data_IF_286886899838
#
_entry.id   IF_286886899838
#
_cell.length_a   1.000
_cell.length_b   1.000
_cell.length_c   1.000
_cell.angle_alpha   90.00
_cell.angle_beta   90.00
_cell.angle_gamma   90.00
#
_symmetry.space_group_name_H-M   'P 1'
#
loop_
_entity.id
_entity.type
_entity.pdbx_description
1 polymer ?
#
# COMPACT_ATOMS: atom_id res chain seq x y z
N UNK A 1 43.81 -16.81 25.38
CA UNK A 1 43.85 -16.23 24.36
C UNK A 1 42.98 -16.98 23.15
N UNK A 2 41.45 -17.23 23.00
CA UNK A 2 40.98 -17.50 21.74
C UNK A 2 39.94 -16.67 21.53
N UNK A 3 40.10 -16.70 20.31
CA UNK A 3 38.79 -15.27 19.71
C UNK A 3 37.81 -16.22 19.09
N UNK A 4 36.45 -16.03 19.64
CA UNK A 4 35.18 -16.65 18.97
C UNK A 4 34.83 -15.45 18.29
N UNK A 5 34.89 -15.32 16.82
CA UNK A 5 34.60 -14.50 16.16
C UNK A 5 33.23 -14.93 15.36
N UNK A 6 32.11 -15.08 15.89
CA UNK A 6 30.70 -14.97 15.30
C UNK A 6 30.80 -14.14 14.20
N UNK A 7 31.02 -14.48 13.10
CA UNK A 7 30.42 -13.34 11.92
C UNK A 7 29.25 -13.55 12.36
N UNK A 8 28.36 -12.27 11.65
CA UNK A 8 27.18 -12.33 11.45
C UNK A 8 26.46 -12.99 9.69
N UNK A 9 25.06 -13.47 10.79
CA UNK A 9 24.56 -14.60 9.72
C UNK A 9 24.46 -13.87 8.03
N UNK A 10 24.71 -14.32 7.02
CA UNK A 10 24.83 -13.55 5.94
C UNK A 10 23.17 -14.28 5.46
N UNK A 11 22.09 -14.74 6.04
CA UNK A 11 21.19 -15.32 5.64
C UNK A 11 19.73 -14.08 5.87
N UNK A 12 19.63 -13.48 6.64
CA UNK A 12 18.64 -12.68 6.99
C UNK A 12 18.77 -11.47 5.82
N UNK A 13 19.37 -11.14 4.74
CA UNK A 13 19.11 -10.73 3.83
C UNK A 13 18.15 -10.52 2.42
N UNK A 14 18.20 -11.98 2.54
CA UNK A 14 17.16 -12.83 1.47
C UNK A 14 15.65 -12.89 1.26
N UNK A 15 15.18 -12.30 2.75
CA UNK A 15 14.00 -12.60 2.44
C UNK A 15 12.77 -10.81 2.22
N UNK A 16 13.54 -9.76 1.50
CA UNK A 16 12.63 -8.67 1.26
C UNK A 16 12.05 -8.77 0.18
N UNK A 17 10.79 -9.06 0.13
CA UNK A 17 9.87 -9.18 -1.30
C UNK A 17 9.66 -7.53 -1.96
N UNK A 18 10.53 -7.68 -3.14
CA UNK A 18 10.98 -6.59 -4.25
C UNK A 18 9.99 -6.18 -4.51
N UNK A 19 8.45 -6.54 -4.62
CA UNK A 19 7.19 -6.31 -5.32
C UNK A 19 6.16 -6.55 -4.11
N UNK A 20 6.41 -7.00 -2.91
CA UNK A 20 5.08 -6.19 -1.71
C UNK A 20 5.40 -4.50 -1.60
N UNK A 21 4.44 -3.93 -1.39
CA UNK A 21 3.95 -2.86 -1.54
C UNK A 21 3.79 -2.05 -0.31
N UNK A 22 4.44 -3.00 0.84
CA UNK A 22 4.54 -2.83 2.50
C UNK A 22 5.56 -1.72 2.59
N UNK A 23 5.56 -1.64 3.83
CA UNK A 23 6.87 -0.63 4.28
C UNK A 23 7.95 -1.27 4.96
N UNK A 24 8.91 -1.20 4.71
CA UNK A 24 9.94 -1.77 4.78
C UNK A 24 10.87 -0.92 5.93
N UNK A 25 11.59 -1.14 6.59
CA UNK A 25 12.81 0.07 7.35
C UNK A 25 14.05 0.45 6.81
N UNK A 26 14.68 -0.27 6.35
CA UNK A 26 15.79 -0.17 5.54
C UNK A 26 15.94 1.16 4.07
N UNK A 27 14.89 1.31 3.40
CA UNK A 27 15.01 2.06 2.09
C UNK A 27 13.85 3.34 2.73
N UNK A 28 14.08 4.10 3.59
CA UNK A 28 13.36 5.14 3.77
C UNK A 28 14.04 6.54 3.25
N UNK A 29 15.12 6.87 3.42
CA UNK A 29 15.41 7.90 2.84
C UNK A 29 15.53 7.95 1.56
N UNK A 30 16.20 7.06 0.61
CA UNK A 30 16.22 7.05 -0.55
C UNK A 30 14.99 7.05 -0.99
N UNK A 31 13.81 6.58 -0.45
CA UNK A 31 12.53 6.72 -0.92
C UNK A 31 11.76 7.63 -0.72
N UNK A 32 12.00 8.60 0.14
CA UNK A 32 11.62 9.88 0.94
C UNK A 32 12.85 10.77 -0.04
N UNK A 33 13.65 10.85 -0.93
CA UNK A 33 14.23 11.55 -1.89
C UNK A 33 13.26 11.35 -3.21
N UNK A 34 12.91 10.22 -3.51
CA UNK A 34 12.03 10.19 -4.72
C UNK A 34 10.10 10.63 -4.43
N UNK A 35 10.41 10.60 -3.70
CA UNK A 35 8.73 11.42 -2.95
C UNK A 35 8.45 13.22 -3.74
N UNK A 36 7.29 12.82 -4.90
CA UNK A 36 7.07 13.98 -4.71
C UNK A 36 7.07 15.01 -3.99
N UNK A 37 7.23 16.39 -4.46
CA UNK A 37 6.83 17.41 -3.47
C UNK A 37 5.54 18.16 -3.26
N UNK A 38 5.17 18.54 -4.76
CA UNK A 38 3.85 18.97 -4.72
C UNK A 38 3.00 18.16 -6.00
N UNK A 39 1.81 19.12 -6.02
CA UNK A 39 0.71 18.03 -6.92
C UNK A 39 1.22 18.13 -8.49
N UNK A 40 2.08 19.01 -8.73
CA UNK A 40 2.38 19.06 -10.00
C UNK A 40 3.62 18.11 -10.59
N UNK A 41 4.51 17.67 -9.45
CA UNK A 41 5.14 16.50 -9.95
C UNK A 41 4.63 15.25 -9.04
N UNK A 42 2.74 15.48 -8.70
CA UNK A 42 2.78 14.07 -8.51
C UNK A 42 1.89 13.43 -9.76
N UNK A 43 2.77 12.24 -10.30
CA UNK A 43 2.33 11.72 -11.67
C UNK A 43 0.97 10.84 -11.50
N UNK A 44 -0.01 11.07 -11.90
CA UNK A 44 -0.72 9.76 -12.34
C UNK A 44 -1.79 10.47 -11.52
N UNK A 45 -3.05 9.70 -11.12
CA UNK A 45 -4.24 10.00 -10.44
C UNK A 45 -5.24 11.41 -10.55
N UNK A 46 -4.97 11.52 -12.12
CA UNK A 46 -5.66 13.10 -12.03
C UNK A 46 -6.41 13.54 -11.59
N UNK A 47 -7.50 12.71 -11.59
CA UNK A 47 -8.98 13.50 -11.30
C UNK A 47 -8.60 14.02 -9.60
N UNK A 48 -8.17 12.88 -8.65
CA UNK A 48 -7.67 12.85 -7.05
C UNK A 48 -6.99 14.69 -7.11
N UNK A 49 -5.78 14.90 -7.69
CA UNK A 49 -4.87 15.88 -7.94
C UNK A 49 -5.91 17.31 -8.56
N UNK A 50 -6.42 16.93 -9.70
CA UNK A 50 -7.57 18.12 -9.90
C UNK A 50 -8.39 18.61 -8.40
N UNK A 51 -9.26 17.36 -8.22
CA UNK A 51 -9.89 17.95 -6.87
C UNK A 51 -9.12 18.90 -5.66
N UNK A 52 -8.45 17.47 -5.67
CA UNK A 52 -7.31 18.41 -4.28
C UNK A 52 -6.64 19.94 -4.14
N UNK A 53 -6.51 20.01 -5.77
CA UNK A 53 -5.81 21.01 -5.94
C UNK A 53 -7.08 22.43 -5.92
N UNK A 54 -7.93 22.03 -6.05
CA UNK A 54 -9.17 22.96 -6.24
C UNK A 54 -9.45 23.20 -4.71
N UNK A 55 -9.74 22.47 -3.85
CA UNK A 55 -9.82 22.01 -2.79
C UNK A 55 -9.03 22.74 -1.57
N UNK A 56 -7.64 22.76 -1.85
CA UNK A 56 -6.48 23.64 -0.86
C UNK A 56 -6.17 25.03 -1.34
N UNK A 57 -6.42 25.04 -2.90
CA UNK A 57 -6.36 26.41 -3.12
C UNK A 57 -7.61 27.65 -2.62
N UNK A 58 -9.31 27.23 -2.90
CA UNK A 58 -10.03 27.28 -2.19
C UNK A 58 -9.91 27.68 -0.43
N UNK A 59 -9.21 26.52 0.64
CA UNK A 59 -8.84 26.78 1.64
C UNK A 59 -8.03 28.03 1.91
N UNK A 60 -6.97 27.92 1.35
CA UNK A 60 -5.59 28.95 0.90
C UNK A 60 -6.23 30.35 1.21
N UNK A 61 -7.03 31.06 -0.19
CA UNK A 61 -7.66 31.93 -0.15
C UNK A 61 -8.54 32.57 0.34
N UNK A 62 -9.38 31.61 2.11
CA UNK A 62 -10.21 31.86 2.62
C UNK A 62 -9.13 32.48 3.84
N UNK A 63 -7.73 32.20 3.80
CA UNK A 63 -7.18 31.88 5.06
C UNK A 63 -7.38 31.43 6.17
N UNK A 64 -7.86 30.16 5.78
CA UNK A 64 -8.22 28.58 6.72
C UNK A 64 -7.78 27.56 6.24
N UNK A 65 -7.98 26.69 7.32
CA UNK A 65 -7.91 25.03 7.30
C UNK A 65 -8.30 25.14 6.20
N UNK A 66 -7.75 23.49 5.54
CA UNK A 66 -8.32 22.31 4.74
C UNK A 66 -9.87 21.97 5.15
N UNK A 67 -10.42 21.26 4.56
CA UNK A 67 -11.36 20.22 4.82
C UNK A 67 -10.89 19.02 5.03
N UNK A 68 -11.11 18.57 6.15
CA UNK A 68 -10.38 17.37 6.18
C UNK A 68 -10.62 15.71 5.34
N UNK A 69 -9.31 15.08 5.07
CA UNK A 69 -9.07 14.83 3.84
C UNK A 69 -9.27 12.81 3.95
N UNK A 70 -10.10 12.25 3.11
CA UNK A 70 -10.07 10.54 3.73
C UNK A 70 -8.97 10.14 2.20
N UNK A 71 -8.28 9.52 2.27
CA UNK A 71 -7.27 9.00 0.90
C UNK A 71 -7.82 7.65 0.93
N UNK A 72 -8.61 6.87 0.43
CA UNK A 72 -8.12 5.35 0.34
C UNK A 72 -7.69 4.91 -0.77
N UNK A 73 -7.35 3.58 -0.57
CA UNK A 73 -6.16 2.49 -2.23
C UNK A 73 -5.67 1.51 -1.69
N UNK A 74 -5.00 1.03 -2.11
CA UNK A 74 -4.50 -0.18 -2.08
C UNK A 74 -2.83 0.79 -1.31
N UNK A 75 -1.88 -0.18 -0.59
CA UNK A 75 -0.65 0.05 -0.02
C UNK A 75 0.32 0.57 -1.66
N UNK A 76 1.30 1.78 -1.42
CA UNK A 76 2.14 1.93 -2.01
C UNK A 76 1.58 2.71 -3.36
N UNK A 77 0.27 3.09 -3.63
CA UNK A 77 -0.39 4.04 -4.47
C UNK A 77 0.01 5.50 -4.05
N UNK A 78 0.80 6.26 -2.61
CA UNK A 78 0.93 7.55 -2.65
C UNK A 78 0.18 8.27 -2.08
N UNK A 79 -0.93 7.53 -0.67
CA UNK A 79 -1.53 8.12 0.23
C UNK A 79 -0.43 9.06 0.96
N UNK A 80 0.52 8.80 1.56
CA UNK A 80 1.32 9.29 2.70
C UNK A 80 1.81 10.32 2.01
N UNK A 81 2.31 10.18 0.44
CA UNK A 81 3.19 11.41 -0.29
C UNK A 81 1.87 12.62 -0.28
N UNK A 82 0.39 12.21 -0.71
CA UNK A 82 0.08 13.39 -0.99
C UNK A 82 -0.14 13.87 0.35
N UNK A 83 -0.55 13.03 1.35
CA UNK A 83 -0.46 13.98 2.76
C UNK A 83 0.72 14.88 2.96
N UNK A 84 1.62 14.39 2.78
CA UNK A 84 2.52 15.45 2.83
C UNK A 84 2.86 16.26 1.88
N UNK A 85 2.38 16.48 0.61
CA UNK A 85 1.39 17.18 -0.69
C UNK A 85 0.58 18.56 0.15
N UNK A 86 0.04 17.95 0.57
CA UNK A 86 -1.24 18.68 1.26
C UNK A 86 -0.57 19.56 2.47
N UNK A 87 0.34 18.94 3.40
CA UNK A 87 1.12 19.85 4.05
C UNK A 87 1.67 20.80 3.56
N UNK A 88 2.40 20.67 2.47
CA UNK A 88 3.18 21.74 1.68
C UNK A 88 2.48 22.70 1.01
N UNK A 89 1.74 22.24 0.31
CA UNK A 89 0.36 23.44 -0.37
C UNK A 89 0.34 24.16 0.75
N UNK A 90 -0.23 23.94 1.77
CA UNK A 90 -1.30 24.46 2.92
C UNK A 90 -0.05 25.25 3.57
N UNK A 91 1.09 25.10 3.11
CA UNK A 91 2.29 25.60 4.12
C UNK A 91 2.01 25.71 5.44
N UNK A 92 2.16 24.12 6.18
CA UNK A 92 1.63 23.64 6.93
C UNK A 92 2.57 22.90 7.94
N UNK A 93 2.92 22.31 9.04
CA UNK A 93 3.88 21.25 9.41
C UNK A 93 2.27 20.00 9.25
N UNK A 94 3.23 19.14 8.99
CA UNK A 94 2.54 17.60 9.27
C UNK A 94 3.31 16.60 10.28
N UNK A 95 1.85 16.70 11.46
CA UNK A 95 2.10 15.14 12.10
C UNK A 95 1.64 13.76 11.76
N UNK A 96 3.02 12.88 11.41
CA UNK A 96 2.43 11.85 10.95
C UNK A 96 1.98 10.29 12.21
N UNK A 97 1.39 9.57 12.26
CA UNK A 97 1.04 8.37 13.05
C UNK A 97 0.04 7.53 11.79
N UNK A 98 -0.07 6.40 13.23
CA UNK A 98 -1.04 5.52 12.63
C UNK A 98 -2.23 4.96 13.65
N UNK A 99 -3.05 4.58 12.96
CA UNK A 99 -4.34 3.69 13.44
C UNK A 99 -3.40 2.56 14.74
N UNK A 100 -2.75 1.98 14.60
CA UNK A 100 -2.29 0.23 15.09
C UNK A 100 -1.72 1.55 16.43
N UNK A 101 -1.14 2.72 16.31
CA UNK A 101 -0.17 3.01 17.08
C UNK A 101 -1.07 4.06 17.99
N UNK A 102 -2.25 4.38 18.13
CA UNK A 102 -3.45 4.72 18.58
C UNK A 102 -4.24 3.81 19.51
N UNK A 103 -3.72 2.93 20.41
CA UNK A 103 -4.02 1.56 21.29
C UNK A 103 -5.68 2.18 21.95
N UNK A 104 -5.16 3.58 22.68
CA UNK A 104 -6.15 4.00 23.77
C UNK A 104 -6.66 5.55 23.15
N UNK A 105 -7.92 5.73 23.63
CA UNK A 105 -7.95 7.01 23.82
C UNK A 105 -7.49 8.18 24.36
N UNK A 106 -6.89 8.14 25.10
CA UNK A 106 -4.82 9.03 25.82
C UNK A 106 -4.49 9.19 24.64
N UNK A 107 -4.20 8.20 23.87
CA UNK A 107 -2.72 8.55 23.32
C UNK A 107 -3.35 9.31 21.74
N UNK A 108 -4.60 9.61 21.43
CA UNK A 108 -5.38 10.43 20.76
C UNK A 108 -5.27 11.80 21.32
N UNK A 109 -5.83 11.76 22.67
CA UNK A 109 -5.56 12.90 23.08
C UNK A 109 -4.13 13.86 23.52
N UNK A 110 -3.49 12.82 24.01
CA UNK A 110 -1.69 13.67 23.61
C UNK A 110 -1.57 14.21 22.55
N UNK A 111 -1.77 13.57 21.30
CA UNK A 111 -1.30 13.90 20.04
C UNK A 111 -2.41 14.93 19.29
N UNK A 112 -3.87 15.19 19.74
CA UNK A 112 -4.39 16.14 19.31
C UNK A 112 -4.14 17.33 20.35
N UNK A 113 -3.87 17.69 21.79
CA UNK A 113 -3.80 18.47 22.70
C UNK A 113 -2.49 19.26 22.28
N UNK A 114 -2.01 18.60 21.68
CA UNK A 114 -0.39 19.16 21.08
C UNK A 114 -0.22 19.87 19.58
N UNK A 115 -1.35 19.54 19.11
CA UNK A 115 -1.73 19.92 17.72
C UNK A 115 -1.48 21.79 17.85
N UNK A 116 -0.62 22.38 16.46
CA UNK A 116 -0.82 23.99 16.60
C UNK A 116 -1.72 24.14 15.56
N UNK A 117 -2.73 25.35 15.38
CA UNK A 117 -3.17 26.18 14.72
C UNK A 117 -2.57 25.84 12.68
N UNK A 118 -3.12 25.00 12.19
CA UNK A 118 -3.25 25.20 10.89
C UNK A 118 -2.44 23.84 10.54
N UNK A 119 -1.90 23.02 11.54
CA UNK A 119 -1.60 21.58 11.27
C UNK A 119 -2.07 20.69 10.90
N UNK A 120 -1.24 19.70 9.96
CA UNK A 120 -1.62 18.86 9.42
C UNK A 120 -1.65 17.36 10.02
N UNK A 121 -2.60 16.66 10.59
CA UNK A 121 -2.71 15.38 11.49
C UNK A 121 -3.06 14.33 9.70
N UNK A 122 -1.86 13.57 10.20
CA UNK A 122 -2.10 12.39 9.04
C UNK A 122 -2.10 10.85 9.50
N UNK A 123 -3.08 10.46 9.37
CA UNK A 123 -3.36 9.07 10.58
C UNK A 123 -3.46 7.79 9.09
N UNK A 124 -2.45 7.18 8.93
CA UNK A 124 -2.49 6.12 8.01
C UNK A 124 -3.03 4.65 9.11
N UNK A 125 -3.34 4.10 8.02
CA UNK A 125 -4.38 3.28 8.23
C UNK A 125 -5.41 3.53 9.63
N UNK A 126 -6.29 4.37 9.41
CA UNK A 126 -7.06 5.18 10.44
C UNK A 126 -8.05 3.94 10.58
N UNK A 127 -8.61 2.92 10.16
CA UNK A 127 -9.46 2.13 10.30
C UNK A 127 -9.21 0.98 11.36
N UNK A 128 -7.99 1.05 11.74
CA UNK A 128 -7.03 0.10 12.89
C UNK A 128 -7.33 0.81 13.82
N UNK A 129 -7.94 2.14 14.48
CA UNK A 129 -7.75 2.53 15.58
C UNK A 129 -8.81 1.92 16.89
N UNK A 130 -8.46 2.25 17.84
CA UNK A 130 -9.41 1.51 18.97
C UNK A 130 -10.96 2.58 18.91
N UNK A 131 -12.22 1.39 19.10
CA UNK A 131 -13.35 2.61 19.07
C UNK A 131 -13.53 3.92 19.83
N UNK A 132 -12.96 3.68 21.22
CA UNK A 132 -12.66 4.82 21.74
C UNK A 132 -11.97 5.90 21.39
N UNK A 133 -10.96 5.92 20.60
CA UNK A 133 -10.01 6.66 19.53
C UNK A 133 -10.76 7.28 18.74
N UNK A 134 -11.37 6.14 18.07
CA UNK A 134 -12.51 6.77 17.19
C UNK A 134 -13.91 8.02 17.77
N UNK A 135 -14.58 7.33 18.86
CA UNK A 135 -15.53 8.41 19.25
C UNK A 135 -15.22 9.65 19.35
N UNK A 136 -13.79 9.69 20.28
CA UNK A 136 -12.58 11.48 20.28
C UNK A 136 -12.64 12.01 18.94
N UNK A 137 -12.02 10.75 17.65
CA UNK A 137 -11.63 11.17 16.99
C UNK A 137 -12.77 12.39 16.28
N UNK A 138 -13.87 11.43 15.88
CA UNK A 138 -15.42 11.91 15.61
C UNK A 138 -15.71 13.55 15.99
N UNK A 139 -15.61 13.96 17.73
CA UNK A 139 -15.76 15.39 18.14
C UNK A 139 -14.68 15.58 17.89
N UNK A 140 -13.58 15.58 18.17
CA UNK A 140 -12.40 16.20 17.45
C UNK A 140 -12.71 17.20 16.18
N UNK A 141 -13.18 16.14 15.33
CA UNK A 141 -13.25 17.15 13.62
C UNK A 141 -14.51 18.12 13.75
N UNK A 142 -15.74 17.15 14.58
CA UNK A 142 -16.92 18.14 14.26
C UNK A 142 -17.10 19.51 14.94
N UNK A 143 -16.13 19.37 16.44
CA UNK A 143 -16.67 20.52 17.16
C UNK A 143 -15.23 21.08 17.68
N UNK A 144 -14.07 20.72 17.24
CA UNK A 144 -12.62 21.15 17.24
C UNK A 144 -12.36 21.07 19.15
N UNK A 145 -13.01 19.86 19.57
CA UNK A 145 -12.95 19.81 21.11
C UNK A 145 -12.94 17.98 21.68
N UNK A 146 -12.14 17.98 22.45
CA UNK A 146 -11.96 16.54 23.16
C UNK A 146 -12.31 16.54 24.72
N UNK A 147 -13.22 15.71 25.18
CA UNK A 147 -13.28 15.70 26.60
C UNK A 147 -12.16 14.58 27.00
N UNK A 148 -11.38 15.27 27.77
CA UNK A 148 -10.29 14.65 28.68
C UNK A 148 -10.80 13.91 30.28
N UNK A 149 -10.99 12.95 30.47
CA UNK A 149 -11.19 11.94 31.46
C UNK A 149 -9.78 12.11 32.50
N UNK A 150 -10.26 13.04 34.11
CA UNK A 150 -9.51 13.36 34.90
C UNK A 150 -9.84 12.78 36.03
N UNK A 151 -9.05 11.56 36.56
CA UNK A 151 -9.47 10.86 37.78
C UNK A 151 -9.76 9.55 37.54
N UNK A 152 -9.88 8.31 38.58
CA UNK A 152 -10.37 7.27 38.47
C UNK A 152 -11.53 6.53 39.45
N UNK A 153 -12.46 5.73 38.32
CA UNK A 153 -13.48 5.41 39.19
C UNK A 153 -14.73 6.17 39.12
N UNK A 154 -16.00 6.64 39.93
CA UNK A 154 -16.72 7.41 40.22
C UNK A 154 -16.91 8.66 40.81
N UNK A 155 -15.65 9.31 40.99
CA UNK A 155 -14.64 10.55 41.02
C UNK A 155 -14.43 11.13 39.76
N UNK A 156 -14.19 10.33 38.49
CA UNK A 156 -13.72 10.92 37.63
C UNK A 156 -14.64 12.06 36.60
N UNK A 157 -13.90 13.41 36.41
CA UNK A 157 -14.51 14.10 35.71
C UNK A 157 -14.01 14.39 34.36
N UNK A 158 -14.85 14.78 33.28
CA UNK A 158 -14.64 15.31 31.72
C UNK A 158 -14.15 16.73 31.85
N UNK A 159 -13.12 16.67 31.36
CA UNK A 159 -12.13 18.13 31.30
C UNK A 159 -12.71 18.51 29.82
N UNK A 160 -13.22 19.54 29.52
CA UNK A 160 -13.12 20.03 27.81
C UNK A 160 -11.84 20.42 27.66
N UNK A 161 -11.43 20.15 26.06
CA UNK A 161 -10.43 20.70 26.24
C UNK A 161 -10.43 21.33 24.54
N UNK A 162 -10.22 22.62 24.13
CA UNK A 162 -10.37 22.87 22.85
C UNK A 162 -9.32 22.84 22.14
N UNK A 163 -9.71 22.29 20.78
CA UNK A 163 -8.31 22.11 20.14
C UNK A 163 -8.41 23.34 19.28
N UNK A 164 -7.09 24.06 18.39
CA UNK A 164 -6.84 24.90 17.51
C UNK A 164 -7.06 24.13 16.28
N UNK A 165 -7.86 25.11 14.82
CA UNK A 165 -8.09 24.10 13.83
C UNK A 165 -6.84 23.57 12.98
N UNK A 166 -7.15 22.34 13.10
CA UNK A 166 -6.58 21.41 11.85
C UNK A 166 -6.90 20.81 10.94
N UNK A 167 -5.81 20.13 10.12
CA UNK A 167 -6.33 19.36 9.06
C UNK A 167 -6.13 17.79 9.40
N UNK A 168 -7.04 16.94 9.81
CA UNK A 168 -7.17 15.77 9.33
C UNK A 168 -7.01 15.37 8.17
N UNK A 169 -5.86 14.44 7.93
CA UNK A 169 -5.38 13.23 6.51
C UNK A 169 -5.54 12.02 7.44
N UNK A 170 -7.08 11.14 7.00
CA UNK A 170 -6.82 9.67 7.25
C UNK A 170 -6.51 9.21 5.93
N UNK A 171 -5.60 8.00 6.25
CA UNK A 171 -5.48 7.16 4.96
C UNK A 171 -6.26 5.61 5.38
N UNK A 172 -6.35 4.78 4.65
CA UNK A 172 -7.05 3.43 4.42
C UNK A 172 -7.29 2.93 3.10
N UNK A 173 -7.13 0.90 2.98
CA UNK A 173 -7.03 0.72 2.02
C UNK A 173 -8.22 0.55 0.81
N UNK A 174 -9.91 0.91 2.04
CA UNK A 174 -11.20 1.02 1.76
C UNK A 174 -11.51 1.94 2.40
N UNK A 175 -12.31 2.77 2.00
CA UNK A 175 -13.09 3.53 2.73
C UNK A 175 -14.40 3.62 3.79
N UNK A 176 -14.54 2.13 3.43
CA UNK A 176 -16.18 1.37 3.34
C UNK A 176 -15.39 0.81 5.32
N UNK A 177 -14.05 0.54 5.41
CA UNK A 177 -13.89 0.03 6.73
C UNK A 177 -14.11 1.21 7.73
N UNK A 178 -14.18 2.32 7.73
CA UNK A 178 -14.52 3.39 8.51
C UNK A 178 -15.96 3.33 8.81
N UNK A 179 -16.04 3.84 9.88
CA UNK A 179 -17.89 4.02 10.52
C UNK A 179 -18.88 5.63 9.97
N UNK A 180 -19.56 4.78 9.59
CA UNK A 180 -20.21 6.33 8.47
C UNK A 180 -20.18 7.92 9.67
N UNK A 181 -20.55 7.48 10.61
CA UNK A 181 -19.96 8.91 11.83
C UNK A 181 -18.82 9.80 11.33
N UNK A 182 -17.75 8.66 11.29
CA UNK A 182 -16.34 9.32 11.26
C UNK A 182 -16.10 9.61 9.86
N UNK A 183 -16.27 8.49 8.54
CA UNK A 183 -16.45 8.84 7.40
C UNK A 183 -16.94 9.85 6.94
N UNK A 184 -18.45 11.07 6.91
CA UNK A 184 -19.06 11.28 6.45
C UNK A 184 -18.36 13.36 7.19
N UNK A 185 -17.35 12.97 8.11
CA UNK A 185 -17.14 14.22 8.47
C UNK A 185 -15.80 14.84 7.72
N UNK A 186 -15.26 13.80 6.42
CA UNK A 186 -14.42 14.19 5.68
C UNK A 186 -15.18 14.78 4.39
N UNK A 187 -14.39 16.19 4.62
CA UNK A 187 -15.14 17.08 3.16
C UNK A 187 -14.50 16.98 2.02
N UNK A 188 -13.45 16.33 2.09
CA UNK A 188 -13.20 15.34 0.94
C UNK A 188 -12.35 13.94 1.05
N UNK A 189 -13.05 12.88 -0.42
CA UNK A 189 -12.48 11.67 -0.42
C UNK A 189 -12.34 11.43 -1.16
N UNK A 190 -10.47 11.41 -1.70
CA UNK A 190 -10.05 10.79 -2.99
C UNK A 190 -10.03 8.84 -2.91
N UNK A 191 -10.38 8.67 -3.90
CA UNK A 191 -10.18 7.19 -4.33
C UNK A 191 -8.82 7.05 -5.37
N UNK A 192 -7.56 6.68 -4.66
CA UNK A 192 -6.66 6.20 -5.29
C UNK A 192 -6.74 4.82 -6.05
N UNK A 193 -6.41 4.83 -7.55
CA UNK A 193 -7.10 3.45 -8.56
C UNK A 193 -5.01 3.20 -8.97
N UNK A 194 -5.15 2.10 -9.35
CA UNK A 194 -3.86 1.44 -9.86
C UNK A 194 -3.21 2.10 -10.99
N UNK A 195 -2.13 2.45 -11.01
CA UNK A 195 -1.49 3.38 -11.91
C UNK A 195 -1.40 2.30 -13.48
N UNK A 196 -1.46 3.23 -14.53
CA UNK A 196 -1.87 2.50 -15.55
C UNK A 196 -0.06 2.60 -15.76
N UNK A 197 0.74 1.54 -17.09
CA UNK A 197 1.95 1.47 -16.99
C UNK A 197 2.22 2.67 -17.70
N UNK A 198 1.60 3.54 -18.62
CA UNK A 198 2.43 4.72 -19.03
C UNK A 198 2.47 5.92 -17.95
N UNK A 199 1.84 6.25 -16.38
CA UNK A 199 1.84 6.66 -15.66
C UNK A 199 3.27 6.27 -14.76
N UNK A 200 3.27 4.67 -14.63
CA UNK A 200 4.28 3.95 -13.90
C UNK A 200 5.86 4.00 -14.83
N UNK A 201 5.58 4.32 -16.20
CA UNK A 201 6.78 4.97 -16.63
C UNK A 201 7.13 6.38 -16.24
N UNK A 202 6.63 6.91 -16.61
CA UNK A 202 6.80 8.57 -16.27
C UNK A 202 7.10 8.71 -14.76
N UNK A 203 7.03 8.03 -13.64
CA UNK A 203 7.36 7.56 -12.44
C UNK A 203 8.63 7.32 -12.44
N UNK A 204 9.17 6.28 -13.07
CA UNK A 204 10.56 5.43 -13.33
C UNK A 204 11.40 6.81 -14.11
N UNK A 205 11.12 7.23 -14.88
CA UNK A 205 11.64 8.01 -15.98
C UNK A 205 12.17 9.71 -15.01
N UNK A 206 11.27 9.98 -13.91
CA UNK A 206 11.59 10.91 -13.32
C UNK A 206 12.61 10.22 -11.60
N UNK A 207 12.33 9.05 -11.36
CA UNK A 207 13.10 8.44 -10.08
C UNK A 207 14.42 8.74 -10.63
N UNK A 208 14.89 7.77 -12.22
CA UNK A 208 16.07 7.44 -12.64
C UNK A 208 16.83 8.90 -12.72
N UNK A 209 16.36 9.97 -13.06
CA UNK A 209 17.09 11.25 -12.79
C UNK A 209 17.10 11.55 -11.86
N UNK A 210 16.43 11.88 -10.43
CA UNK A 210 16.81 11.90 -9.69
C UNK A 210 17.75 11.11 -8.86
N UNK A 211 17.71 9.90 -9.44
CA UNK A 211 19.48 8.68 -9.02
C UNK A 211 20.32 8.76 -9.66
N UNK A 212 20.25 9.72 -10.79
CA UNK A 212 21.46 9.66 -11.73
C UNK A 212 21.68 8.05 -12.38
N UNK A 213 20.52 7.65 -13.04
CA UNK A 213 20.85 6.62 -13.67
C UNK A 213 19.89 6.55 -14.91
N UNK A 214 20.48 6.57 -15.97
CA UNK A 214 20.60 6.07 -17.47
C UNK A 214 19.63 5.43 -17.38
N UNK A 215 18.45 5.64 -18.46
CA UNK A 215 17.98 4.66 -18.75
C UNK A 215 16.99 5.02 -19.89
N UNK A 216 16.41 4.24 -20.58
CA UNK A 216 15.75 4.32 -22.07
C UNK A 216 14.26 4.09 -21.86
N UNK A 217 13.50 3.86 -22.61
CA UNK A 217 12.16 3.79 -22.77
C UNK A 217 11.91 2.56 -23.19
N UNK A 218 12.62 1.37 -23.54
CA UNK A 218 12.27 0.06 -23.28
C UNK A 218 12.38 -0.45 -22.24
N UNK A 219 13.48 -0.05 -20.72
CA UNK A 219 13.91 -0.70 -19.93
C UNK A 219 12.92 0.35 -18.80
N UNK A 220 12.27 1.13 -18.68
CA UNK A 220 11.19 1.59 -18.43
C UNK A 220 9.74 0.65 -18.30
N UNK A 221 9.54 1.07 -19.75
CA UNK A 221 8.74 0.27 -20.14
C UNK A 221 8.46 -1.36 -19.62
N UNK A 222 9.83 -2.15 -19.41
CA UNK A 222 10.05 -3.58 -18.64
C UNK A 222 9.64 -3.30 -17.21
N UNK A 223 10.16 -2.52 -16.57
CA UNK A 223 10.21 -2.24 -15.26
C UNK A 223 8.58 -1.91 -15.22
N UNK A 224 8.38 -0.86 -15.66
CA UNK A 224 6.79 -0.41 -15.46
C UNK A 224 5.54 -1.80 -15.12
N UNK A 225 5.62 -2.84 -16.66
CA UNK A 225 5.20 -3.50 -17.00
C UNK A 225 5.09 -4.54 -15.89
N UNK A 226 6.13 -4.73 -14.71
CA UNK A 226 6.18 -5.83 -13.68
C UNK A 226 6.21 -4.93 -12.08
N UNK A 227 5.56 -3.85 -12.14
CA UNK A 227 5.47 -2.67 -11.02
C UNK A 227 4.10 -2.74 -10.41
N UNK A 228 3.03 -4.27 -11.08
CA UNK A 228 2.20 -3.95 -10.46
C UNK A 228 1.18 -2.74 -10.15
N UNK A 229 1.14 -2.07 -10.87
CA UNK A 229 0.39 -0.73 -10.83
C UNK A 229 0.52 0.13 -9.62
N UNK A 230 1.70 -0.22 -9.21
CA UNK A 230 2.03 0.95 -8.07
C UNK A 230 3.20 1.20 -8.44
N UNK A 231 3.43 2.63 -7.81
CA UNK A 231 5.08 3.33 -7.68
C UNK A 231 5.54 2.78 -6.65
N UNK A 232 5.39 3.11 -5.61
CA UNK A 232 6.26 1.94 -4.99
C UNK A 232 7.25 0.90 -5.15
N UNK A 233 6.43 0.06 -5.81
CA UNK A 233 7.08 -1.29 -6.35
C UNK A 233 8.24 -0.57 -7.15
N UNK A 234 7.33 0.24 -8.27
CA UNK A 234 8.07 0.51 -9.76
C UNK A 234 9.52 1.24 -9.14
N UNK A 235 9.67 2.41 -8.28
CA UNK A 235 10.96 2.32 -8.04
C UNK A 235 11.65 1.46 -7.03
N UNK A 236 11.33 0.85 -6.40
CA UNK A 236 11.93 -0.52 -5.81
C UNK A 236 12.90 -1.43 -6.66
N UNK A 237 11.59 -1.58 -7.55
CA UNK A 237 12.32 -2.39 -8.93
C UNK A 237 13.48 -1.38 -10.03
N UNK A 238 13.48 -0.35 -10.02
CA UNK A 238 14.04 1.01 -10.34
C UNK A 238 15.88 0.92 -10.22
N UNK A 239 15.64 0.87 -8.38
CA UNK A 239 17.02 0.58 -7.43
C UNK A 239 17.40 -0.80 -8.00
N UNK A 240 16.75 -1.66 -7.44
CA UNK A 240 17.65 -3.26 -8.20
C UNK A 240 17.43 -3.63 -9.55
N UNK A 241 17.38 -2.80 -10.41
CA UNK A 241 17.49 -2.87 -11.77
C UNK A 241 18.83 -2.19 -11.64
N UNK A 242 19.26 -1.04 -11.34
CA UNK A 242 19.90 0.11 -11.24
C UNK A 242 21.08 -0.42 -10.90
N UNK A 243 21.31 -1.49 -9.94
CA UNK A 243 22.47 -2.03 -8.72
C UNK A 243 22.81 -3.34 -9.61
N UNK A 244 21.73 -3.75 -10.48
CA UNK A 244 22.30 -4.71 -11.79
C UNK A 244 23.45 -4.37 -12.64
N UNK A 245 22.90 -3.21 -13.51
CA UNK A 245 23.28 -2.37 -14.16
C UNK A 245 24.52 -2.05 -13.98
N UNK A 246 24.82 -1.19 -12.71
CA UNK A 246 25.83 -0.96 -12.50
C UNK A 246 27.21 -2.23 -12.06
N UNK A 247 26.81 -3.21 -11.89
CA UNK A 247 27.82 -4.58 -11.88
C UNK A 247 27.95 -5.09 -12.97
N UNK A 248 26.63 -5.39 -13.63
CA UNK A 248 26.93 -6.50 -14.99
C UNK A 248 26.61 -6.20 -16.03
N UNK A 249 26.33 -4.61 -16.24
CA UNK A 249 26.57 -4.04 -17.35
C UNK A 249 27.04 -2.72 -17.88
N UNK A 250 27.00 -2.14 -18.36
CA UNK A 250 27.58 -0.80 -18.51
C UNK A 250 27.05 0.66 -18.27
N UNK A 251 25.98 -0.03 -17.06
CA UNK A 251 25.43 1.41 -15.95
C UNK A 251 24.12 1.69 -16.50
N UNK A 252 24.09 1.39 -18.14
CA UNK A 252 22.65 1.70 -18.70
C UNK A 252 21.88 1.11 -18.82
N UNK A 253 20.57 1.20 -18.46
CA UNK A 253 19.36 0.23 -18.39
C UNK A 253 18.42 0.31 -19.72
N UNK A 254 18.67 -0.76 -20.36
CA UNK A 254 18.08 -0.96 -21.40
C UNK A 254 17.30 -1.99 -21.26
N UNK A 255 15.75 -2.69 -22.07
CA UNK A 255 14.95 -3.97 -21.92
C UNK A 255 15.91 -5.41 -21.42
N UNK A 256 16.52 -5.48 -22.08
CA UNK A 256 17.63 -6.81 -22.03
C UNK A 256 18.19 -6.17 -20.51
N UNK A 257 18.67 -5.52 -20.39
CA UNK A 257 19.37 -5.25 -18.81
C UNK A 257 17.92 -5.39 -17.96
N UNK A 258 16.73 -4.75 -17.93
CA UNK A 258 15.99 -4.76 -17.17
C UNK A 258 15.39 -6.13 -16.94
N UNK A 259 14.85 -6.79 -18.40
CA UNK A 259 14.39 -7.93 -18.27
C UNK A 259 15.83 -9.07 -17.20
N UNK A 260 16.69 -9.25 -17.84
CA UNK A 260 17.77 -9.75 -16.55
C UNK A 260 17.68 -9.70 -15.76
N UNK A 261 17.59 -8.66 -15.21
CA UNK A 261 17.78 -7.81 -13.61
C UNK A 261 16.40 -8.65 -13.33
N UNK A 262 15.38 -8.08 -13.18
CA UNK A 262 14.38 -8.93 -12.76
C UNK A 262 14.21 -10.27 -12.65
N UNK A 263 14.54 -10.67 -13.77
CA UNK A 263 14.67 -12.45 -13.57
C UNK A 263 15.50 -12.88 -12.59
N UNK A 264 17.12 -12.13 -11.96
CA UNK A 264 17.82 -12.57 -11.44
C UNK A 264 17.02 -12.28 -9.50
N UNK A 265 16.20 -11.25 -9.91
CA UNK A 265 15.50 -10.99 -8.43
C UNK A 265 14.21 -11.77 -8.48
N UNK A 266 13.63 -12.38 -9.71
CA UNK A 266 13.23 -13.64 -9.39
C UNK A 266 11.12 -13.16 -9.52
N UNK A 267 11.42 -11.99 -10.19
CA UNK A 267 9.80 -10.98 -10.64
C UNK A 267 9.62 -11.62 -12.18
N UNK A 268 8.49 -12.09 -12.43
CA UNK A 268 8.34 -12.70 -13.73
C UNK A 268 7.90 -11.45 -15.11
N UNK A 269 7.35 -12.06 -15.83
CA UNK A 269 6.73 -11.15 -16.87
C UNK A 269 5.63 -10.40 -15.75
N UNK A 270 4.70 -10.70 -15.70
CA UNK A 270 3.53 -9.84 -14.88
C UNK A 270 3.87 -9.49 -13.89
N UNK A 271 4.81 -9.90 -13.21
CA UNK A 271 5.36 -8.63 -11.60
C UNK A 271 5.19 -9.80 -10.85
N UNK A 272 4.83 -11.25 -11.46
CA UNK A 272 4.53 -11.86 -9.96
C UNK A 272 6.13 -12.11 -9.33
N UNK A 273 6.59 -12.60 -7.99
CA UNK A 273 7.15 -12.47 -7.66
C UNK A 273 7.49 -14.26 -7.30
N UNK A 274 8.66 -14.69 -6.06
CA UNK A 274 8.60 -15.91 -5.93
C UNK A 274 7.71 -16.67 -5.04
N UNK A 275 6.94 -15.65 -3.99
CA UNK A 275 5.86 -16.15 -3.45
C UNK A 275 4.45 -16.95 -4.16
N UNK A 276 3.92 -15.38 -5.27
CA UNK A 276 2.78 -15.54 -6.04
C UNK A 276 3.13 -16.54 -6.63
N UNK A 277 4.30 -17.47 -6.94
CA UNK A 277 4.67 -18.41 -8.20
C UNK A 277 4.66 -19.78 -7.31
N UNK A 278 4.91 -19.91 -6.08
CA UNK A 278 5.17 -20.94 -5.24
C UNK A 278 3.14 -21.10 -4.99
N UNK A 279 2.68 -19.51 -4.37
CA UNK A 279 1.20 -20.13 -4.17
C UNK A 279 0.35 -20.36 -5.47
N UNK A 280 0.57 -19.84 -6.84
CA UNK A 280 -0.12 -20.88 -7.94
C UNK A 280 0.84 -22.08 -7.99
N UNK A 281 1.95 -22.07 -8.09
CA UNK A 281 2.71 -23.62 -8.34
C UNK A 281 1.74 -24.33 -7.17
N UNK A 282 1.49 -24.33 -5.86
CA UNK A 282 1.22 -25.19 -5.22
C UNK A 282 -0.50 -25.62 -5.26
N UNK A 283 -1.06 -24.29 -5.55
CA UNK A 283 -3.01 -24.47 -6.03
C UNK A 283 -2.74 -25.55 -7.45
N UNK A 284 -1.97 -25.11 -8.27
CA UNK A 284 -2.04 -26.11 -9.43
C UNK A 284 -1.91 -27.38 -9.47
N UNK A 285 -0.21 -27.50 -9.18
CA UNK A 285 0.60 -28.91 -9.43
C UNK A 285 0.40 -29.81 -8.07
N UNK A 286 -0.32 -29.33 -6.63
CA UNK A 286 -0.39 -30.19 -5.58
C UNK A 286 -1.96 -30.33 -5.57
N UNK A 287 -2.95 -29.06 -5.71
CA UNK A 287 -4.31 -29.56 -5.34
C UNK A 287 -5.42 -29.69 -6.63
N UNK A 288 -4.78 -29.56 -8.09
CA UNK A 288 -5.56 -29.63 -8.74
C UNK A 288 -6.07 -28.79 -9.28
N UNK A 289 -6.04 -27.27 -8.94
CA UNK A 289 -6.49 -25.94 -8.99
C UNK A 289 -8.11 -25.92 -8.29
N UNK A 290 -7.70 -26.28 -7.07
CA UNK A 290 -8.34 -26.20 -5.58
C UNK A 290 -9.95 -27.21 -5.79
N UNK A 291 -10.75 -26.89 -5.05
CA UNK A 291 -10.66 -25.78 -4.00
C UNK A 291 -10.00 -26.07 -2.68
N UNK A 292 -8.73 -25.17 -2.29
CA UNK A 292 -8.18 -25.08 -0.95
C UNK A 292 -8.40 -24.40 -0.16
N UNK A 293 -8.09 -24.71 1.18
CA UNK A 293 -8.44 -23.83 2.84
C UNK A 293 -6.93 -23.02 2.55
N UNK A 294 -7.01 -21.60 2.84
CA UNK A 294 -5.83 -20.82 3.06
C UNK A 294 -5.28 -21.25 4.04
N UNK A 295 -5.13 -21.80 5.05
CA UNK A 295 -4.18 -22.49 5.80
C UNK A 295 -3.67 -23.23 5.09
N UNK A 296 -4.17 -24.66 4.24
CA UNK A 296 -3.63 -25.30 3.94
C UNK A 296 -2.79 -25.02 2.92
N UNK A 297 -3.24 -23.90 2.20
CA UNK A 297 -1.96 -23.67 0.86
C UNK A 297 -0.70 -22.85 1.60
N UNK A 298 -1.36 -22.18 2.73
CA UNK A 298 -0.03 -21.34 3.16
C UNK A 298 1.19 -22.76 4.14
N UNK A 299 0.72 -23.18 4.37
CA UNK A 299 1.71 -24.79 4.86
C UNK A 299 2.21 -25.51 3.58
N UNK A 300 2.03 -25.44 2.72
CA UNK A 300 2.08 -26.12 1.38
C UNK A 300 3.21 -25.14 0.93
N UNK A 301 3.09 -23.88 1.07
CA UNK A 301 4.43 -23.37 0.52
C UNK A 301 5.47 -22.25 1.63
N UNK A 302 5.18 -22.92 2.96
CA UNK A 302 5.85 -22.63 4.16
C UNK A 302 6.00 -21.28 4.54
N UNK A 303 4.53 -20.91 4.40
CA UNK A 303 4.26 -19.26 4.95
C UNK A 303 3.33 -19.04 5.90
N UNK A 304 3.15 -18.06 6.64
CA UNK A 304 2.33 -17.52 7.61
C UNK A 304 1.14 -17.04 7.06
N UNK A 305 -0.11 -17.46 6.93
CA UNK A 305 -1.63 -17.50 7.08
C UNK A 305 -1.75 -16.12 6.45
N UNK A 306 -1.57 -15.35 7.29
CA UNK A 306 -1.35 -13.87 6.83
C UNK A 306 -0.62 -13.15 5.68
N UNK A 307 0.54 -13.75 5.66
CA UNK A 307 1.83 -13.37 4.27
C UNK A 307 0.56 -13.84 3.34
N UNK A 308 -0.02 -14.63 3.14
CA UNK A 308 -0.65 -15.36 2.04
C UNK A 308 -1.78 -14.73 1.67
N UNK A 309 -2.47 -14.53 2.77
CA UNK A 309 -3.48 -13.69 2.30
C UNK A 309 -3.68 -12.26 2.20
N UNK A 310 -2.66 -11.53 2.61
CA UNK A 310 -2.40 -10.36 2.60
C UNK A 310 -1.44 -9.91 1.65
N UNK A 311 -0.64 -10.89 1.01
CA UNK A 311 0.51 -10.04 0.49
C UNK A 311 0.17 -10.72 -1.19
N UNK A 312 0.05 -12.09 -1.35
CA UNK A 312 0.11 -12.63 -2.41
C UNK A 312 -1.60 -12.59 -2.97
N UNK A 313 -2.83 -13.15 -2.16
CA UNK A 313 -3.68 -13.19 -2.36
C UNK A 313 -4.13 -11.77 -3.52
N UNK A 314 -4.13 -10.67 -3.07
CA UNK A 314 -4.39 -9.51 -3.49
C UNK A 314 -4.37 -9.30 -5.11
N UNK A 315 -2.87 -9.57 -5.35
CA UNK A 315 -2.64 -9.38 -6.31
C UNK A 315 -2.86 -10.57 -7.56
N UNK A 316 -2.83 -11.70 -7.05
CA UNK A 316 -3.39 -13.00 -8.02
C UNK A 316 -4.52 -12.79 -8.44
N UNK A 317 -5.61 -12.36 -7.39
CA UNK A 317 -6.94 -12.39 -7.04
C UNK A 317 -7.12 -11.03 -8.36
N UNK A 318 -6.57 -9.95 -8.37
CA UNK A 318 -6.08 -8.76 -8.97
C UNK A 318 -5.89 -9.47 -10.74
N UNK A 319 -4.51 -9.89 -10.67
CA UNK A 319 -4.59 -10.60 -11.93
C UNK A 319 -5.29 -11.48 -12.86
N UNK A 320 -6.40 -12.01 -12.06
CA UNK A 320 -7.39 -13.48 -12.61
C UNK A 320 -6.62 -14.34 -12.51
N UNK A 321 -5.65 -14.63 -11.53
CA UNK A 321 -4.78 -15.76 -11.41
C UNK A 321 -5.72 -16.53 -10.58
N UNK A 322 -6.37 -16.28 -9.29
CA UNK A 322 -6.88 -16.70 -8.11
C UNK A 322 -8.33 -16.48 -7.86
N UNK A 323 -9.42 -16.93 -8.05
CA UNK A 323 -10.26 -16.99 -7.48
C UNK A 323 -11.18 -17.25 -6.23
N UNK A 324 -11.51 -16.64 -5.20
CA UNK A 324 -12.07 -17.21 -3.69
C UNK A 324 -13.26 -17.01 -3.65
N UNK A 325 -13.10 -18.66 -3.20
CA UNK A 325 -14.89 -18.91 -3.14
C UNK A 325 -15.40 -19.57 -1.49
N UNK A 326 -16.73 -19.73 -1.41
CA UNK A 326 -16.50 -20.51 0.20
C UNK A 326 -15.90 -21.43 0.62
N UNK A 327 -15.59 -22.60 -0.36
CA UNK A 327 -15.38 -23.54 -0.09
C UNK A 327 -13.50 -23.17 -0.02
N UNK A 328 -12.83 -22.32 -0.44
CA UNK A 328 -11.25 -22.38 -0.56
C UNK A 328 -11.37 -21.39 -1.98
N UNK A 329 -9.48 -21.34 -2.32
CA UNK A 329 -8.74 -21.04 -3.57
C UNK A 329 -9.12 -21.54 -4.46
N UNK A 330 -9.16 -21.30 -5.81
CA UNK A 330 -9.23 -22.48 -6.54
C UNK A 330 -8.74 -21.49 -7.87
N UNK A 331 -7.52 -22.13 -8.51
CA UNK A 331 -6.97 -21.37 -9.39
C UNK A 331 -7.62 -20.92 -11.06
N UNK A 332 -7.96 -20.20 -11.48
CA UNK A 332 -8.36 -19.74 -12.61
C UNK A 332 -7.85 -20.30 -14.00
N UNK A 333 -8.85 -20.68 -15.10
CA UNK A 333 -7.94 -20.59 -16.43
C UNK A 333 -6.65 -20.13 -16.88
N UNK A 334 -6.62 -18.65 -16.24
CA UNK A 334 -5.52 -17.57 -16.53
C UNK A 334 -4.56 -18.66 -15.83
N UNK A 335 -4.37 -18.94 -14.60
CA UNK A 335 -3.44 -19.66 -13.96
C UNK A 335 -2.46 -20.52 -14.26
N UNK A 336 -3.59 -21.63 -15.09
CA UNK A 336 -3.20 -23.32 -15.91
C UNK A 336 -2.55 -22.49 -16.89
N UNK A 337 -3.18 -21.51 -17.89
CA UNK A 337 -2.34 -20.94 -18.70
C UNK A 337 -1.09 -20.18 -18.97
N UNK A 338 -0.92 -19.31 -17.34
CA UNK A 338 0.29 -19.06 -17.20
C UNK A 338 1.65 -19.77 -16.78
N UNK A 339 1.61 -20.91 -16.12
CA UNK A 339 1.45 -21.87 -16.18
C UNK A 339 1.92 -22.50 -16.94
N UNK A 340 1.69 -22.53 -18.24
CA UNK A 340 1.90 -23.33 -19.49
C UNK A 340 1.06 -25.05 -19.69
N UNK A 341 0.39 -24.52 -18.93
CA UNK A 341 -0.82 -25.98 -17.77
C UNK A 341 -2.42 -25.68 -18.91
N UNK A 342 -2.56 -27.39 -19.08
CA UNK A 342 -4.04 -27.16 -19.63
C UNK A 342 -4.95 -27.79 -18.55
N UNK A 343 -6.24 -26.42 -18.63
CA UNK A 343 -7.01 -26.78 -16.77
C UNK A 343 -7.60 -28.58 -17.17
N UNK A 344 -7.83 -28.82 -16.36
CA UNK A 344 -8.54 -30.18 -16.07
C UNK A 344 -10.15 -29.80 -16.95
N UNK A 345 -10.25 -30.39 -17.95
CA UNK A 345 -11.86 -30.23 -18.12
C UNK A 345 -12.84 -30.53 -17.74
N UNK A 346 -13.42 -29.36 -17.53
CA UNK A 346 -14.54 -29.19 -16.31
C UNK A 346 -15.63 -30.57 -17.14
N UNK A 347 -15.24 -32.00 -16.02
CA UNK A 347 -17.04 -32.68 -16.04
C UNK A 347 -18.30 -32.13 -15.58
N UNK A 348 -18.86 -31.63 -16.38
CA UNK A 348 -20.20 -30.84 -16.35
C UNK A 348 -21.08 -31.10 -15.39
N UNK A 349 -20.72 -30.56 -14.08
CA UNK A 349 -22.06 -30.71 -13.07
C UNK A 349 -23.18 -29.53 -13.66
N UNK A 350 -23.80 -30.41 -14.52
CA UNK A 350 -25.17 -30.58 -15.37
C UNK A 350 -25.67 -31.35 -14.38
N UNK A 351 -27.18 -31.41 -13.87
CA UNK A 351 -27.81 -32.43 -13.85
C UNK A 351 -28.22 -33.14 -14.48
N UNK A 352 -27.40 -34.76 -13.82
CA UNK A 352 -27.91 -36.12 -14.64
C UNK A 352 -29.31 -36.33 -13.91
N UNK A 353 -30.18 -36.43 -14.53
CA UNK A 353 -31.73 -36.48 -14.23
C UNK A 353 -31.91 -37.32 -12.97
N UNK A 354 -32.74 -37.00 -11.96
CA UNK A 354 -33.14 -37.80 -11.26
C UNK A 354 -34.84 -38.20 -11.74
N UNK A 355 -35.19 -38.28 -12.69
CA UNK A 355 -36.25 -39.57 -13.35
C UNK A 355 -36.18 -39.90 -14.74
N UNK A 356 -36.47 -41.23 -13.84
CA UNK A 356 -36.30 -42.33 -15.03
C UNK A 356 -36.40 -43.91 -14.78
N UNK A 357 -37.33 -44.72 -14.74
CA UNK A 357 -38.56 -45.02 -14.80
C UNK A 357 -39.62 -45.27 -13.93
#
# INVERSE_FOLDING_TARGET
MNWDETGPDTDELLDERLVDAGADGEDTAVEAALRPKDLDEFVGQETVREQLDLVLKAARARGATADHVLLSGAPGLGKTTLSMIIAAEMNAPIRITSGPAIQHAGDLAAILSSLQEGEVLFLDEIHRMSRPAEEMLYMAMEDFRVDVIVGKGPGATAIPLELPPFTLVGATTRAGLLPPPLRDRFGFTGHMEFYTPVELERVIHRSARLLDVAIDVEGAAEIAGRSRGTPRIANRLLRRVRDYAQVKADGRIDRDVAAAALQVYEVDARGLDRLDRAVLGALIKLFGGGPVGLSTLAVAVGEERETVEEVAEPFLVREGLLARTPRGRVATPAAWAHLGLVPPQQGGMGQQGLFGA
#
